data_IF_242687991276
#
_entry.id   IF_242687991276
#
_cell.length_a   1.000
_cell.length_b   1.000
_cell.length_c   1.000
_cell.angle_alpha   90.00
_cell.angle_beta   90.00
_cell.angle_gamma   90.00
#
_symmetry.space_group_name_H-M   'P 1'
#
loop_
_entity.id
_entity.type
_entity.pdbx_description
1 polymer ?
#
# COMPACT_ATOMS: atom_id res chain seq x y z
N UNK A 1 33.44 -22.78 15.73
CA UNK A 1 32.58 -22.28 16.36
C UNK A 1 31.76 -21.51 14.87
N UNK A 2 30.71 -22.10 14.69
CA UNK A 2 29.56 -21.41 13.61
C UNK A 2 28.71 -20.35 14.00
N UNK A 3 28.78 -19.03 13.39
CA UNK A 3 27.45 -17.82 13.68
C UNK A 3 27.64 -17.68 12.05
N UNK A 4 27.05 -18.32 11.22
CA UNK A 4 26.35 -17.66 10.05
C UNK A 4 24.87 -17.09 10.75
N UNK A 5 24.77 -16.42 10.60
CA UNK A 5 23.29 -15.08 10.22
C UNK A 5 23.39 -14.54 9.28
N UNK A 6 23.54 -14.80 7.97
CA UNK A 6 22.84 -14.20 7.03
C UNK A 6 21.06 -14.23 7.30
N UNK A 7 20.98 -13.04 7.72
CA UNK A 7 19.84 -12.58 7.87
C UNK A 7 18.89 -11.88 6.34
N UNK A 8 18.39 -13.33 5.61
CA UNK A 8 17.40 -12.73 4.60
C UNK A 8 16.52 -11.83 4.69
N UNK A 9 16.71 -10.98 4.49
CA UNK A 9 15.35 -9.92 4.33
C UNK A 9 14.53 -10.28 3.42
N UNK A 10 13.51 -11.01 3.24
CA UNK A 10 12.87 -11.47 2.54
C UNK A 10 12.23 -10.07 1.89
N UNK A 11 12.25 -9.94 0.46
CA UNK A 11 11.33 -8.54 0.28
C UNK A 11 9.94 -9.09 0.49
N UNK A 12 9.52 -8.47 1.55
CA UNK A 12 8.05 -8.52 1.76
C UNK A 12 7.10 -7.80 0.52
N UNK A 13 6.83 -8.66 -0.46
CA UNK A 13 6.30 -7.96 -1.43
C UNK A 13 4.39 -8.37 -0.69
N UNK A 14 4.21 -6.94 -0.70
CA UNK A 14 2.83 -7.12 -0.41
C UNK A 14 1.84 -6.76 -1.53
N UNK A 15 1.01 -7.92 -1.84
CA UNK A 15 0.07 -7.86 -3.15
C UNK A 15 -1.14 -6.91 -2.74
N UNK A 16 -1.81 -6.18 -3.78
CA UNK A 16 -2.56 -5.26 -3.97
C UNK A 16 -3.87 -5.93 -4.78
N UNK A 17 -4.96 -5.51 -3.73
CA UNK A 17 -6.22 -6.37 -4.61
C UNK A 17 -6.80 -4.90 -4.83
N UNK A 18 -7.73 -4.94 -6.36
CA UNK A 18 -8.33 -3.79 -6.50
C UNK A 18 -9.63 -4.67 -6.24
N UNK A 19 -10.42 -2.47 -5.52
CA UNK A 19 -11.47 -2.69 -4.79
C UNK A 19 -12.18 -1.39 -5.72
N UNK A 20 -13.56 -2.36 -5.57
CA UNK A 20 -14.41 -1.48 -6.15
C UNK A 20 -15.71 -1.05 -5.15
N UNK A 21 -16.42 -0.02 -5.52
CA UNK A 21 -17.70 -0.07 -4.93
C UNK A 21 -19.29 -0.76 -5.25
N UNK A 22 -20.19 -0.28 -4.65
CA UNK A 22 -21.56 -0.48 -4.88
C UNK A 22 -21.90 -0.91 -6.27
N UNK A 23 -21.51 0.36 -6.91
CA UNK A 23 -21.45 0.63 -8.81
C UNK A 23 -20.64 -0.12 -9.41
N UNK A 24 -19.60 -0.75 -9.21
CA UNK A 24 -18.96 -1.36 -9.41
C UNK A 24 -17.43 -0.89 -10.10
N UNK A 25 -17.49 -0.07 -9.99
CA UNK A 25 -16.46 1.29 -10.66
C UNK A 25 -14.81 0.98 -9.21
N UNK A 26 -14.22 1.01 -10.00
CA UNK A 26 -12.58 0.85 -9.13
C UNK A 26 -12.46 1.82 -8.30
N UNK A 27 -12.43 2.12 -7.24
CA UNK A 27 -11.91 3.22 -6.21
C UNK A 27 -10.55 3.22 -6.05
N UNK A 28 -9.86 1.85 -5.89
CA UNK A 28 -8.34 2.05 -5.50
C UNK A 28 -7.75 0.44 -5.50
N UNK A 29 -6.79 0.77 -4.70
CA UNK A 29 -5.96 -1.10 -4.14
C UNK A 29 -6.32 -1.11 -2.91
N UNK A 30 -6.20 -2.37 -2.39
CA UNK A 30 -5.69 -2.24 -0.66
C UNK A 30 -4.86 -3.47 -0.50
N UNK A 31 -4.23 -3.45 0.67
CA UNK A 31 -2.74 -4.73 0.64
C UNK A 31 -3.88 -5.85 1.67
N UNK A 32 -3.29 -6.98 1.40
CA UNK A 32 -3.73 -8.12 1.49
C UNK A 32 -3.77 -8.21 3.01
N UNK A 33 -3.00 -7.69 3.73
CA UNK A 33 -3.21 -7.59 5.62
C UNK A 33 -4.19 -6.11 5.83
N UNK A 34 -4.81 -5.75 4.85
CA UNK A 34 -6.12 -4.53 5.12
C UNK A 34 -4.87 -3.15 5.34
N UNK A 35 -4.02 -3.13 5.85
CA UNK A 35 -3.33 -2.22 6.44
C UNK A 35 -3.31 -0.58 6.10
N UNK A 36 -3.18 -1.30 4.19
CA UNK A 36 -2.78 0.02 3.29
C UNK A 36 -3.46 0.27 2.12
N UNK A 37 -4.33 1.69 1.59
CA UNK A 37 -5.32 1.64 0.95
C UNK A 37 -4.76 2.54 0.19
N UNK A 38 -4.63 2.66 -1.44
CA UNK A 38 -4.30 3.03 -2.19
C UNK A 38 -5.61 3.83 -3.13
N UNK A 39 -5.14 5.07 -3.37
CA UNK A 39 -6.41 5.63 -4.44
C UNK A 39 -5.47 6.46 -5.53
N UNK A 40 -5.70 6.64 -6.31
CA UNK A 40 -4.92 7.24 -7.20
C UNK A 40 -5.73 8.23 -8.60
N UNK A 41 -5.75 9.50 -8.35
CA UNK A 41 -6.56 10.18 -9.64
C UNK A 41 -5.51 10.90 -9.94
N UNK A 42 -5.58 10.26 -11.49
CA UNK A 42 -4.75 11.18 -12.45
C UNK A 42 -3.05 11.11 -11.90
N UNK A 43 -2.28 11.90 -11.52
CA UNK A 43 -0.94 12.10 -11.21
C UNK A 43 -0.69 12.70 -9.33
N UNK A 44 -1.90 12.25 -8.85
CA UNK A 44 -2.25 12.51 -7.28
C UNK A 44 -2.25 10.94 -6.53
N UNK A 45 -1.87 10.20 -5.51
CA UNK A 45 -1.78 9.51 -5.10
C UNK A 45 -1.66 9.76 -3.35
N UNK A 46 -3.40 9.09 -3.12
CA UNK A 46 -3.00 8.63 -1.88
C UNK A 46 -3.09 7.70 -1.21
N UNK A 47 -2.39 7.87 0.09
CA UNK A 47 -2.03 6.53 0.89
C UNK A 47 -3.12 6.69 1.99
N UNK A 48 -4.07 5.72 2.72
CA UNK A 48 -4.71 5.50 3.63
C UNK A 48 -3.93 4.34 4.29
N UNK A 49 -2.98 5.02 5.63
CA UNK A 49 -2.72 3.17 6.31
C UNK A 49 -3.43 3.43 7.82
N UNK A 50 -3.98 2.39 8.32
CA UNK A 50 -3.81 2.07 9.27
C UNK A 50 -2.53 2.20 10.47
N UNK A 51 -3.05 2.82 11.17
CA UNK A 51 -1.81 2.96 12.51
C UNK A 51 -1.96 2.19 14.01
N UNK A 52 -1.30 1.93 14.18
CA UNK A 52 -1.01 0.56 15.25
C UNK A 52 -2.73 1.26 16.70
N UNK A 53 -2.30 2.36 16.76
CA UNK A 53 -3.34 2.59 17.72
C UNK A 53 -5.11 2.55 16.90
N UNK A 54 -5.08 2.27 15.69
CA UNK A 54 -6.78 2.15 15.60
C UNK A 54 -6.80 3.54 14.42
N UNK A 55 -5.79 4.04 14.35
CA UNK A 55 -6.23 5.40 13.68
C UNK A 55 -5.68 5.28 12.10
N UNK A 56 -6.18 6.72 11.49
CA UNK A 56 -6.08 6.28 9.99
C UNK A 56 -4.59 7.31 9.73
N UNK A 57 -3.60 7.68 9.58
CA UNK A 57 -2.87 8.28 8.43
C UNK A 57 -3.10 8.55 6.68
N UNK A 58 -2.79 9.50 6.64
CA UNK A 58 -3.50 9.74 5.18
C UNK A 58 -2.53 10.30 4.79
N UNK A 59 -1.71 10.27 3.62
CA UNK A 59 -0.99 11.03 2.42
C UNK A 59 -0.95 11.12 1.05
N UNK A 60 -0.39 12.80 0.83
CA UNK A 60 -0.58 12.95 -0.91
C UNK A 60 0.96 12.78 -1.22
N UNK A 61 0.85 12.34 -2.44
CA UNK A 61 2.21 12.64 -3.39
C UNK A 61 1.68 12.50 -4.66
N UNK A 62 2.27 12.97 -5.30
CA UNK A 62 2.27 13.89 -7.06
C UNK A 62 3.34 13.29 -7.11
N UNK A 63 2.68 12.13 -8.27
CA UNK A 63 3.72 10.90 -8.70
C UNK A 63 3.76 11.58 -10.20
N UNK A 64 4.92 11.95 -10.53
CA UNK A 64 5.08 12.45 -11.54
C UNK A 64 5.01 11.45 -12.93
N UNK A 65 4.74 11.10 -13.64
CA UNK A 65 4.81 10.14 -15.18
C UNK A 65 6.21 9.65 -15.54
N UNK A 66 6.44 8.57 -14.89
CA UNK A 66 7.57 8.23 -15.89
C UNK A 66 7.95 8.83 -17.63
N UNK A 67 8.58 9.75 -17.74
CA UNK A 67 8.97 10.35 -18.69
C UNK A 67 9.27 9.10 -20.32
#
# INVERSE_FOLDING_TARGET
>A
MPKHSKINRKEVTISMAEVRNLNKKRIGDMSDDERLFVIKIKDCVTRITVTPDGTLNITHERVEPVA
#
